data_IF_819079976788
#
_entry.id   IF_819079976788
#
_cell.length_a   1.000
_cell.length_b   1.000
_cell.length_c   1.000
_cell.angle_alpha   90.00
_cell.angle_beta   90.00
_cell.angle_gamma   90.00
#
_symmetry.space_group_name_H-M   'P 1'
#
loop_
_entity.id
_entity.type
_entity.pdbx_description
1 polymer ?
#
# COMPACT_ATOMS: atom_id res chain seq x y z
N UNK A 1 -8.55 0.54 -22.35
CA UNK A 1 -9.76 -0.66 -22.46
C UNK A 1 -8.70 -1.65 -22.23
N UNK A 2 -7.52 -2.46 -22.73
CA UNK A 2 -6.84 -3.47 -22.40
C UNK A 2 -6.20 -3.56 -21.01
N UNK A 3 -6.13 -2.33 -20.11
CA UNK A 3 -5.96 -2.47 -18.62
C UNK A 3 -6.78 -3.44 -18.01
N UNK A 4 -7.95 -2.93 -18.17
CA UNK A 4 -9.08 -3.46 -17.92
C UNK A 4 -9.69 -5.15 -18.27
N UNK A 5 -9.35 -5.41 -19.08
CA UNK A 5 -9.11 -6.62 -19.63
C UNK A 5 -8.59 -7.69 -19.02
N UNK A 6 -7.30 -6.84 -18.49
CA UNK A 6 -6.06 -7.98 -17.92
C UNK A 6 -6.65 -7.87 -16.36
N UNK A 7 -7.26 -7.07 -15.51
CA UNK A 7 -7.95 -6.97 -14.31
C UNK A 7 -9.10 -7.85 -14.63
N UNK A 8 -9.85 -7.88 -15.33
CA UNK A 8 -10.83 -9.25 -15.26
C UNK A 8 -10.42 -10.50 -15.62
N UNK A 9 -9.18 -10.37 -16.24
CA UNK A 9 -8.73 -11.55 -16.35
C UNK A 9 -7.85 -12.40 -15.00
N UNK A 10 -6.89 -11.50 -14.61
CA UNK A 10 -6.60 -11.41 -13.66
C UNK A 10 -7.60 -12.11 -12.62
N UNK A 11 -8.53 -11.47 -12.62
CA UNK A 11 -9.83 -11.21 -11.49
C UNK A 11 -10.08 -12.95 -11.22
N UNK A 12 -10.44 -13.58 -12.16
CA UNK A 12 -10.74 -15.34 -12.77
C UNK A 12 -10.08 -16.21 -12.64
N UNK A 13 -8.65 -16.26 -13.23
CA UNK A 13 -7.39 -17.12 -13.36
C UNK A 13 -6.64 -17.09 -11.77
N UNK A 14 -6.28 -16.04 -11.13
CA UNK A 14 -5.27 -15.96 -9.76
C UNK A 14 -6.18 -16.69 -8.77
N UNK A 15 -5.38 -17.19 -7.72
CA UNK A 15 -5.76 -17.78 -6.36
C UNK A 15 -5.60 -16.47 -5.50
N UNK A 16 -6.57 -15.93 -4.61
CA UNK A 16 -6.07 -15.04 -3.49
C UNK A 16 -6.11 -15.42 -2.34
N UNK A 17 -5.71 -14.84 -1.29
CA UNK A 17 -5.47 -15.99 -0.12
C UNK A 17 -5.35 -14.60 1.04
N UNK A 18 -6.09 -13.07 0.39
CA UNK A 18 -6.30 -12.36 1.41
C UNK A 18 -7.26 -10.97 0.49
N UNK A 19 -8.67 -10.31 1.37
CA UNK A 19 -9.20 -9.77 0.57
C UNK A 19 -9.08 -8.37 0.00
N UNK A 20 -7.81 -7.76 0.79
CA UNK A 20 -7.09 -6.34 0.05
C UNK A 20 -5.84 -6.80 -1.20
N UNK A 21 -5.79 -8.35 -1.87
CA UNK A 21 -5.25 -8.25 -2.61
C UNK A 21 -6.17 -8.47 -3.95
N UNK A 22 -7.71 -8.80 -3.85
CA UNK A 22 -8.73 -8.80 -4.84
C UNK A 22 -9.35 -7.35 -4.27
N UNK A 23 -9.54 -6.82 -3.87
CA UNK A 23 -9.24 -5.10 -3.75
C UNK A 23 -8.25 -4.30 -4.85
N UNK A 24 -7.45 -4.83 -4.81
CA UNK A 24 -6.36 -3.70 -5.61
C UNK A 24 -6.61 -4.38 -6.90
N UNK A 25 -7.24 -5.38 -6.94
CA UNK A 25 -7.41 -5.45 -8.71
C UNK A 25 -8.73 -5.04 -9.36
N UNK A 26 -10.14 -5.27 -8.19
CA UNK A 26 -10.86 -4.69 -8.51
C UNK A 26 -10.74 -2.96 -8.86
N UNK A 27 -9.99 -2.54 -7.55
CA UNK A 27 -9.88 -0.96 -7.78
C UNK A 27 -9.16 -0.45 -9.55
N UNK A 28 -8.24 -1.85 -9.67
CA UNK A 28 -7.56 -1.18 -11.15
C UNK A 28 -8.56 -1.09 -12.26
N UNK A 29 -9.33 -2.52 -12.29
CA UNK A 29 -10.42 -2.60 -13.12
C UNK A 29 -11.10 -1.10 -12.85
N UNK A 30 -11.77 -1.16 -12.17
CA UNK A 30 -12.86 0.51 -11.72
C UNK A 30 -12.44 1.51 -12.26
N UNK A 31 -10.74 1.80 -12.07
CA UNK A 31 -10.41 3.17 -12.55
C UNK A 31 -10.11 3.22 -13.84
N UNK A 32 -9.49 1.70 -14.38
CA UNK A 32 -9.60 1.86 -15.93
C UNK A 32 -11.03 2.14 -16.54
N UNK A 33 -12.01 1.39 -16.05
CA UNK A 33 -13.31 1.93 -16.76
C UNK A 33 -14.09 3.17 -15.98
N UNK A 34 -13.53 4.03 -15.40
CA UNK A 34 -14.43 5.17 -14.38
C UNK A 34 -15.04 4.50 -13.74
N UNK A 35 -15.36 3.76 -12.86
CA UNK A 35 -16.08 3.31 -12.18
C UNK A 35 -15.71 2.98 -10.93
N UNK A 36 -17.08 3.44 -10.36
CA UNK A 36 -16.54 2.58 -8.49
C UNK A 36 -18.00 1.74 -7.98
N UNK A 37 -16.99 1.19 -7.26
CA UNK A 37 -17.56 -0.05 -6.50
C UNK A 37 -17.89 -0.18 -4.66
N UNK A 38 -19.43 0.06 -4.75
CA UNK A 38 -19.47 -0.56 -3.04
C UNK A 38 -19.60 -1.67 -3.00
N UNK A 39 -18.89 -1.71 -1.66
CA UNK A 39 -18.42 -3.12 -0.83
C UNK A 39 -19.32 -3.41 -0.17
N UNK A 40 -20.30 -4.42 -0.36
CA UNK A 40 -21.52 -4.86 0.66
C UNK A 40 -21.56 -6.10 1.16
N UNK A 41 -20.76 -5.99 2.49
CA UNK A 41 -21.06 -7.63 3.10
C UNK A 41 -22.34 -8.05 3.39
N UNK A 42 -22.41 -9.31 2.33
CA UNK A 42 -23.77 -10.37 2.77
C UNK A 42 -23.77 -10.82 3.86
N UNK A 43 -22.78 -11.65 4.09
CA UNK A 43 -22.45 -13.01 5.30
C UNK A 43 -20.95 -12.48 5.87
N UNK A 44 -20.61 -13.59 6.37
CA UNK A 44 -19.08 -13.27 6.98
C UNK A 44 -18.23 -14.39 6.13
N UNK A 45 -18.85 -14.78 5.00
CA UNK A 45 -18.25 -15.72 4.01
C UNK A 45 -18.47 -14.98 2.48
N UNK A 46 -18.88 -13.89 2.52
CA UNK A 46 -19.66 -13.35 1.25
C UNK A 46 -19.31 -11.81 1.32
N UNK A 47 -18.81 -11.28 0.81
CA UNK A 47 -18.16 -10.00 -0.16
C UNK A 47 -18.61 -9.82 -1.41
N UNK A 48 -19.69 -8.34 -1.20
CA UNK A 48 -20.49 -8.32 -2.97
C UNK A 48 -20.33 -6.66 -3.06
N UNK A 49 -19.25 -6.91 -4.27
CA UNK A 49 -18.82 -5.54 -5.17
C UNK A 49 -20.32 -5.09 -5.95
N UNK A 50 -20.72 -4.13 -5.49
CA UNK A 50 -21.99 -3.62 -6.52
C UNK A 50 -21.04 -2.38 -7.12
N UNK A 51 -21.62 -2.15 -8.41
CA UNK A 51 -21.18 -1.05 -9.20
C UNK A 51 -22.31 0.22 -8.26
N UNK A 52 -21.64 1.20 -8.24
CA UNK A 52 -22.39 2.54 -8.03
C UNK A 52 -23.42 2.55 -9.08
N UNK A 53 -23.03 2.81 -9.70
CA UNK A 53 -24.31 3.47 -11.01
C UNK A 53 -25.31 1.76 -11.01
N UNK A 54 -25.57 1.21 -10.09
CA UNK A 54 -26.58 0.02 -10.27
C UNK A 54 -27.99 0.89 -10.13
N UNK A 55 -28.16 2.16 -9.58
CA UNK A 55 -29.59 2.35 -9.42
C UNK A 55 -29.98 3.58 -10.46
N UNK A 56 -28.91 4.04 -10.78
CA UNK A 56 -28.64 5.52 -11.91
C UNK A 56 -29.11 5.16 -13.25
N UNK A 57 -28.33 3.73 -13.63
CA UNK A 57 -27.70 3.57 -15.23
C UNK A 57 -28.36 2.44 -15.07
N UNK A 58 -28.83 1.61 -14.44
CA UNK A 58 -29.55 0.05 -14.34
C UNK A 58 -28.11 -0.85 -14.23
N UNK A 59 -26.79 -0.31 -14.37
CA UNK A 59 -25.73 -1.20 -14.30
C UNK A 59 -25.94 -2.71 -13.21
N UNK A 60 -25.83 -3.87 -13.88
CA UNK A 60 -25.88 -5.21 -12.61
C UNK A 60 -24.47 -5.66 -12.81
N UNK A 61 -23.56 -4.72 -13.48
CA UNK A 61 -21.64 -5.20 -13.02
C UNK A 61 -21.76 -5.33 -11.76
N UNK A 62 -21.58 -6.48 -11.13
CA UNK A 62 -20.94 -7.45 -10.01
C UNK A 62 -20.05 -8.25 -9.59
N UNK A 63 -19.02 -8.40 -8.68
CA UNK A 63 -18.35 -9.29 -8.48
C UNK A 63 -18.63 -9.78 -7.01
N UNK A 64 -18.68 -10.89 -6.87
CA UNK A 64 -18.61 -11.59 -5.20
C UNK A 64 -17.74 -12.32 -4.89
N UNK A 65 -16.87 -12.36 -3.78
CA UNK A 65 -15.97 -12.67 -3.31
C UNK A 65 -16.15 -13.63 -2.59
N UNK A 66 -16.34 -15.10 -2.55
CA UNK A 66 -16.44 -15.97 -1.60
C UNK A 66 -15.15 -16.75 -0.90
N UNK A 67 -15.34 -16.88 0.49
CA UNK A 67 -14.35 -17.45 0.91
C UNK A 67 -14.67 -18.87 0.60
N UNK A 68 -13.51 -19.38 0.49
CA UNK A 68 -13.42 -21.48 -0.10
C UNK A 68 -13.92 -22.36 1.41
N UNK A 69 -14.52 -23.18 1.03
CA UNK A 69 -14.82 -24.47 1.97
C UNK A 69 -13.27 -24.96 2.67
N UNK A 70 -13.02 -24.75 3.81
CA UNK A 70 -11.74 -24.63 4.35
C UNK A 70 -10.60 -23.27 4.66
N UNK A 71 -11.11 -22.29 4.00
CA UNK A 71 -10.80 -21.05 4.52
C UNK A 71 -9.34 -20.65 3.83
N UNK A 72 -8.68 -21.18 3.44
CA UNK A 72 -7.24 -21.21 2.91
C UNK A 72 -7.66 -20.14 1.55
N UNK A 73 -8.60 -20.10 0.95
CA UNK A 73 -8.06 -18.90 -0.26
C UNK A 73 -9.82 -18.33 -0.47
N UNK A 74 -9.87 -17.57 -1.15
CA UNK A 74 -10.82 -16.71 -1.88
C UNK A 74 -11.40 -17.19 -3.26
N UNK A 75 -12.58 -17.27 -3.78
CA UNK A 75 -12.80 -17.54 -4.66
C UNK A 75 -13.64 -16.00 -5.65
N UNK A 76 -13.55 -15.41 -6.63
CA UNK A 76 -13.96 -14.15 -7.33
C UNK A 76 -15.05 -14.90 -8.54
N UNK A 77 -16.39 -14.55 -8.25
CA UNK A 77 -17.33 -14.94 -9.29
C UNK A 77 -17.77 -13.15 -10.02
N UNK A 78 -17.16 -13.45 -11.20
CA UNK A 78 -17.97 -12.12 -11.56
C UNK A 78 -19.20 -12.16 -12.72
N UNK A 79 -20.40 -11.73 -12.25
CA UNK A 79 -21.81 -11.79 -12.70
C UNK A 79 -21.61 -11.25 -13.91
N UNK A 80 -21.68 -9.87 -14.61
CA UNK A 80 -22.17 -9.12 -15.40
C UNK A 80 -20.98 -8.09 -15.84
N UNK A 81 -20.71 -7.84 -17.26
CA UNK A 81 -20.02 -6.61 -17.69
C UNK A 81 -20.48 -4.99 -17.72
N UNK A 82 -20.25 -4.33 -17.66
CA UNK A 82 -20.78 -2.87 -17.34
C UNK A 82 -21.61 -3.09 -18.77
N UNK A 83 -22.78 -2.08 -18.40
CA UNK A 83 -23.60 -1.86 -19.54
C UNK A 83 -24.06 -0.53 -20.07
N UNK A 84 -23.55 0.29 -19.39
CA UNK A 84 -23.11 1.81 -19.27
C UNK A 84 -21.82 2.09 -19.70
N UNK A 85 -22.08 3.48 -20.56
CA UNK A 85 -20.65 4.44 -21.10
C UNK A 85 -20.50 5.17 -20.27
N UNK A 86 -19.78 4.94 -19.10
CA UNK A 86 -19.61 6.34 -18.08
C UNK A 86 -18.79 7.07 -18.73
N UNK A 87 -18.62 8.10 -19.19
CA UNK A 87 -17.69 9.23 -19.17
C UNK A 87 -16.69 9.14 -17.87
N UNK A 88 -15.42 8.62 -18.88
CA UNK A 88 -13.87 8.83 -18.27
C UNK A 88 -13.96 10.53 -18.01
N UNK A 89 -13.91 11.15 -17.12
CA UNK A 89 -12.95 12.34 -16.98
C UNK A 89 -11.74 11.62 -16.22
N UNK A 90 -10.76 11.36 -16.41
CA UNK A 90 -9.31 11.34 -15.71
C UNK A 90 -9.49 11.80 -14.73
N UNK A 91 -10.04 11.40 -13.23
CA UNK A 91 -9.05 11.75 -12.28
C UNK A 91 -7.68 12.20 -12.73
N UNK A 92 -7.32 13.22 -12.77
CA UNK A 92 -5.97 13.47 -13.33
C UNK A 92 -5.02 12.31 -12.40
N UNK A 93 -4.18 11.54 -13.37
CA UNK A 93 -3.42 10.85 -12.74
C UNK A 93 -2.74 11.71 -11.72
N UNK A 94 -2.54 11.60 -10.60
CA UNK A 94 -1.97 12.56 -9.95
C UNK A 94 0.12 12.49 -9.96
N UNK A 95 -0.13 13.22 -11.02
CA UNK A 95 1.85 12.95 -11.53
C UNK A 95 2.92 12.16 -11.09
N UNK A 96 3.23 11.16 -11.79
CA UNK A 96 3.94 10.47 -11.20
C UNK A 96 5.12 11.00 -10.29
N UNK A 97 5.27 11.06 -9.35
CA UNK A 97 6.42 11.68 -8.73
C UNK A 97 7.98 11.47 -9.33
N UNK A 98 8.00 11.01 -10.26
CA UNK A 98 9.31 11.36 -11.75
C UNK A 98 9.10 12.29 -12.64
N UNK A 99 7.38 12.39 -13.02
CA UNK A 99 7.22 13.60 -13.63
C UNK A 99 7.32 15.43 -13.66
N UNK A 100 7.20 15.35 -12.61
CA UNK A 100 7.25 16.68 -11.30
C UNK A 100 8.65 16.96 -12.16
N UNK A 101 8.79 18.42 -12.36
CA UNK A 101 9.88 18.96 -13.35
C UNK A 101 10.28 19.28 -12.09
N UNK A 102 11.93 19.55 -11.37
CA UNK A 102 12.12 19.99 -10.15
C UNK A 102 12.19 21.31 -10.24
N UNK A 103 12.31 21.80 -11.36
CA UNK A 103 12.41 23.47 -11.20
C UNK A 103 10.49 24.17 -11.04
N UNK A 104 9.80 22.96 -10.90
CA UNK A 104 8.18 23.24 -10.36
C UNK A 104 7.70 23.49 -8.72
N UNK A 105 8.70 22.58 -8.52
CA UNK A 105 8.74 22.39 -6.45
C UNK A 105 9.07 23.60 -6.42
N UNK A 106 7.92 24.28 -6.22
CA UNK A 106 8.40 25.53 -4.90
C UNK A 106 8.55 25.15 -3.57
N UNK A 107 9.24 25.13 -3.29
CA UNK A 107 8.97 24.35 -1.72
C UNK A 107 8.65 25.51 -0.75
N UNK A 108 7.32 25.45 -0.85
CA UNK A 108 6.89 26.19 0.17
C UNK A 108 7.12 26.09 1.76
N UNK A 109 7.75 26.58 2.58
CA UNK A 109 8.65 26.79 3.24
C UNK A 109 7.43 26.32 4.46
N UNK A 110 8.12 24.86 4.70
CA UNK A 110 7.04 23.79 6.23
C UNK A 110 7.12 24.75 7.23
N UNK A 111 6.05 25.65 7.34
CA UNK A 111 6.02 25.83 8.75
C UNK A 111 6.41 24.75 9.86
N UNK A 112 7.13 25.06 10.31
CA UNK A 112 7.27 24.27 11.12
C UNK A 112 7.02 24.09 12.71
N UNK A 113 5.57 23.23 13.04
CA UNK A 113 4.86 23.33 13.99
C UNK A 113 5.71 22.94 14.91
N UNK A 114 4.93 23.41 16.57
CA UNK A 114 5.77 22.91 17.24
C UNK A 114 5.89 21.33 18.02
N UNK A 115 5.17 20.85 17.22
CA UNK A 115 4.71 19.59 17.20
C UNK A 115 5.92 18.82 16.54
N UNK A 116 6.02 18.78 15.49
CA UNK A 116 7.40 18.77 14.57
C UNK A 116 8.50 19.18 15.03
N UNK A 117 8.75 20.51 15.28
CA UNK A 117 9.93 20.96 16.26
C UNK A 117 9.94 19.82 17.73
N UNK A 118 8.97 19.88 18.25
CA UNK A 118 9.71 18.69 19.59
C UNK A 118 9.75 16.98 18.68
N UNK A 119 9.30 16.39 17.77
CA UNK A 119 9.77 15.11 17.26
C UNK A 119 11.16 15.70 16.89
N UNK A 120 11.52 16.28 15.84
CA UNK A 120 12.39 16.35 16.02
C UNK A 120 13.80 16.30 16.88
N UNK A 121 13.39 17.12 17.58
CA UNK A 121 14.28 17.35 19.33
C UNK A 121 14.51 15.62 19.53
N UNK A 122 13.25 15.07 20.06
CA UNK A 122 13.19 13.65 20.32
C UNK A 122 13.82 12.79 19.52
N UNK A 123 14.15 12.70 17.91
CA UNK A 123 14.83 12.18 17.53
C UNK A 123 16.35 12.29 17.09
N UNK A 124 16.46 13.46 17.29
CA UNK A 124 17.92 13.31 17.42
C UNK A 124 18.43 13.20 19.02
N UNK A 125 17.89 13.41 19.83
CA UNK A 125 18.35 12.48 21.38
C UNK A 125 18.45 11.20 21.37
N UNK A 126 17.28 10.57 20.30
CA UNK A 126 17.78 8.95 20.22
C UNK A 126 18.96 8.89 19.40
N UNK A 127 19.11 9.81 18.29
CA UNK A 127 20.34 9.24 17.28
C UNK A 127 21.35 9.49 18.12
N UNK A 128 21.89 10.72 19.26
CA UNK A 128 23.09 11.12 19.64
C UNK A 128 23.13 9.40 20.82
N UNK A 129 21.86 9.51 21.65
CA UNK A 129 21.84 8.25 22.22
C UNK A 129 22.56 7.12 21.79
N UNK A 130 21.89 6.59 20.62
CA UNK A 130 22.65 5.68 19.60
C UNK A 130 24.38 5.32 19.19
N UNK A 131 24.39 7.00 18.84
CA UNK A 131 25.77 7.36 18.55
C UNK A 131 26.49 6.72 19.60
N UNK A 132 26.51 7.42 20.71
CA UNK A 132 27.19 7.20 22.43
C UNK A 132 27.10 5.40 22.57
N UNK A 133 26.16 4.56 22.43
CA UNK A 133 26.18 3.39 22.59
C UNK A 133 26.74 2.85 21.56
N UNK A 134 26.91 3.02 20.56
CA UNK A 134 27.99 2.67 19.55
C UNK A 134 29.90 2.84 19.41
N UNK A 135 29.85 4.21 19.77
CA UNK A 135 31.03 4.64 20.27
C UNK A 135 31.53 4.01 21.40
N UNK A 136 30.76 4.02 22.63
CA UNK A 136 31.00 2.86 23.64
C UNK A 136 31.73 1.59 23.54
N UNK A 137 30.92 0.71 22.46
CA UNK A 137 31.30 -0.71 22.76
C UNK A 137 32.52 -0.24 21.26
N UNK A 138 32.49 0.17 20.61
CA UNK A 138 33.70 0.21 20.07
C UNK A 138 35.16 1.02 20.99
N UNK A 139 35.31 1.64 21.96
CA UNK A 139 35.99 1.88 22.84
C UNK A 139 36.29 0.65 23.84
N UNK A 140 35.51 -0.06 24.32
CA UNK A 140 35.40 -1.62 25.10
C UNK A 140 36.14 -2.32 23.89
N UNK A 141 35.55 -2.93 23.08
CA UNK A 141 36.50 -3.28 22.02
C UNK A 141 38.08 -3.01 21.80
N UNK A 142 38.39 -1.89 21.94
CA UNK A 142 39.80 -1.40 21.50
C UNK A 142 40.26 -1.74 22.84
N UNK A 143 40.00 -1.30 24.30
CA UNK A 143 40.56 -1.90 25.64
C UNK A 143 40.70 -3.17 25.48
N UNK A 144 39.62 -3.97 25.06
CA UNK A 144 39.99 -5.45 25.18
C UNK A 144 41.24 -6.35 24.65
N UNK A 145 41.12 -5.46 22.93
CA UNK A 145 42.38 -5.99 22.21
C UNK A 145 43.91 -4.88 22.58
N UNK A 146 43.73 -4.54 23.64
CA UNK A 146 44.92 -3.88 23.97
C UNK A 146 45.53 -4.11 25.40
N UNK A 147 44.19 -4.77 26.13
CA UNK A 147 44.63 -5.56 27.46
C UNK A 147 45.08 -6.88 27.68
N UNK A 148 44.16 -7.96 26.67
CA UNK A 148 44.61 -9.18 26.18
C UNK A 148 45.77 -9.70 26.23
N UNK A 149 46.72 -9.37 25.40
CA UNK A 149 48.02 -9.31 25.37
C UNK A 149 48.69 -9.23 26.42
N UNK A 150 48.33 -8.22 26.84
CA UNK A 150 49.33 -8.06 28.59
C UNK A 150 49.06 -8.74 29.50
N UNK A 151 48.20 -9.06 29.67
CA UNK A 151 47.36 -10.25 30.87
C UNK A 151 47.49 -11.76 30.66
N UNK A 152 47.68 -12.42 29.58
CA UNK A 152 47.76 -13.31 28.99
C UNK A 152 48.86 -13.97 28.48
N UNK A 153 49.86 -12.81 28.63
CA UNK A 153 51.37 -13.30 28.16
C UNK A 153 51.74 -14.39 27.15
N UNK A 154 51.43 -13.71 25.92
CA UNK A 154 51.96 -14.44 24.62
C UNK A 154 53.44 -14.39 23.84
N UNK A 155 54.10 -14.57 23.70
CA UNK A 155 55.21 -14.25 23.26
C UNK A 155 55.49 -13.34 22.08
#
# INVERSE_FOLDING_TARGET
MEIANLSLQNLRNKKYYNVPSIEIEIERYSRAIGVTYDAIMENDQQLVYRCECSKSMNCKASFTVNKSVGGRSYEVTIYERHTHDYGFEPAELDPSPYDIDPSELQEEPVEMTEQMRARRRYFQRMLNIVACLLASQYLWLSVAVFLLPSIFGFP
#
